data_IF_603313665691
#
_entry.id   IF_603313665691
#
_cell.length_a   1.000
_cell.length_b   1.000
_cell.length_c   1.000
_cell.angle_alpha   90.00
_cell.angle_beta   90.00
_cell.angle_gamma   90.00
#
_symmetry.space_group_name_H-M   'P 1'
#
loop_
_entity.id
_entity.type
_entity.pdbx_description
1 polymer ?
#
# COMPACT_ATOMS: atom_id res chain seq x y z
N UNK A 1 5.06 27.34 -0.54
CA UNK A 1 4.29 26.15 -0.64
C UNK A 1 3.45 25.62 0.95
N UNK A 2 4.31 25.79 1.91
CA UNK A 2 3.37 25.55 3.16
C UNK A 2 1.83 26.23 2.83
N UNK A 3 2.31 27.77 2.85
CA UNK A 3 0.68 28.68 3.29
C UNK A 3 0.24 28.54 2.00
N UNK A 4 0.27 27.84 1.42
CA UNK A 4 -1.23 27.92 0.49
C UNK A 4 -2.02 26.58 1.04
N UNK A 5 -1.07 25.79 1.33
CA UNK A 5 -2.07 23.92 2.31
C UNK A 5 -2.75 24.55 3.07
N UNK A 6 -1.84 25.40 4.10
CA UNK A 6 -2.87 25.60 5.62
C UNK A 6 -3.91 27.13 5.27
N UNK A 7 -4.22 27.35 3.94
CA UNK A 7 -5.57 28.28 3.35
C UNK A 7 -6.23 27.32 2.69
N UNK A 8 -5.67 26.19 1.95
CA UNK A 8 -6.82 25.43 1.13
C UNK A 8 -7.07 24.40 2.69
N UNK A 9 -6.80 23.83 3.75
CA UNK A 9 -7.50 23.62 4.72
C UNK A 9 -8.70 24.38 5.57
N UNK A 10 -8.19 25.43 6.06
CA UNK A 10 -8.99 26.41 6.35
C UNK A 10 -10.31 26.64 5.52
N UNK A 11 -10.66 26.38 4.26
CA UNK A 11 -11.45 26.54 3.46
C UNK A 11 -12.38 25.40 3.03
N UNK A 12 -11.93 24.21 3.55
CA UNK A 12 -11.95 22.85 2.97
C UNK A 12 -12.84 22.30 4.22
N UNK A 13 -13.99 22.49 4.33
CA UNK A 13 -14.89 21.57 5.41
C UNK A 13 -14.84 20.15 5.81
N UNK A 14 -14.56 19.79 6.91
CA UNK A 14 -13.65 18.55 6.86
C UNK A 14 -14.74 17.29 6.67
N UNK A 15 -16.06 17.60 6.66
CA UNK A 15 -16.90 17.27 6.29
C UNK A 15 -16.98 16.50 5.11
N UNK A 16 -16.88 17.35 4.15
CA UNK A 16 -16.33 17.32 2.53
C UNK A 16 -15.26 16.21 2.42
N UNK A 17 -13.89 16.82 3.42
CA UNK A 17 -12.53 15.97 3.06
C UNK A 17 -13.04 14.38 3.58
N UNK A 18 -13.44 14.09 4.35
CA UNK A 18 -13.87 12.42 4.96
C UNK A 18 -14.97 11.92 4.30
N UNK A 19 -15.99 12.77 3.53
CA UNK A 19 -16.54 11.98 2.35
C UNK A 19 -16.01 11.48 0.75
N UNK A 20 -15.00 12.42 0.95
CA UNK A 20 -14.13 12.41 -0.50
C UNK A 20 -13.49 11.23 -0.36
N UNK A 21 -12.82 11.28 0.64
CA UNK A 21 -11.33 10.53 1.04
C UNK A 21 -11.14 9.10 0.48
N UNK A 22 -12.15 8.45 0.77
CA UNK A 22 -12.44 7.04 -0.03
C UNK A 22 -12.04 6.79 -1.70
N UNK A 23 -12.63 7.53 -1.97
CA UNK A 23 -12.33 8.19 -4.06
C UNK A 23 -11.23 8.36 -4.24
N UNK A 24 -10.51 9.44 -3.46
CA UNK A 24 -9.18 9.88 -3.03
C UNK A 24 -8.21 8.70 -3.32
N UNK A 25 -8.13 7.92 -2.39
CA UNK A 25 -7.40 6.89 -2.00
C UNK A 25 -7.78 5.58 -3.28
N UNK A 26 -8.62 5.58 -3.80
CA UNK A 26 -9.05 4.39 -4.65
C UNK A 26 -8.67 4.88 -5.92
N UNK A 27 -8.69 6.43 -6.46
CA UNK A 27 -7.97 6.82 -7.52
C UNK A 27 -6.39 7.18 -7.54
N UNK A 28 -6.13 7.14 -6.32
CA UNK A 28 -4.49 7.62 -6.58
C UNK A 28 -3.77 6.20 -6.65
N UNK A 29 -4.81 5.16 -6.00
CA UNK A 29 -3.73 3.41 -6.00
C UNK A 29 -4.09 2.86 -7.59
N UNK A 30 -5.30 3.68 -8.75
CA UNK A 30 -5.60 3.42 -9.50
C UNK A 30 -4.57 3.98 -10.31
N UNK A 31 -4.81 5.25 -10.44
CA UNK A 31 -2.98 5.79 -11.57
C UNK A 31 -2.14 5.43 -10.93
N UNK A 32 -1.40 5.02 -9.52
CA UNK A 32 -0.22 4.40 -9.78
C UNK A 32 -0.06 2.90 -10.08
N UNK A 33 -0.68 2.23 -9.91
CA UNK A 33 -1.02 0.98 -11.04
C UNK A 33 -1.25 1.09 -12.05
N UNK A 34 -1.43 1.93 -12.63
CA UNK A 34 -1.16 2.21 -13.96
C UNK A 34 -0.19 2.89 -15.00
N UNK A 35 -0.17 4.06 -14.13
CA UNK A 35 1.32 4.41 -14.05
C UNK A 35 2.71 3.41 -13.97
N UNK A 36 2.77 2.24 -13.05
CA UNK A 36 3.66 1.44 -13.54
C UNK A 36 3.29 0.19 -13.88
N UNK A 37 2.54 0.13 -15.17
CA UNK A 37 2.18 -0.75 -15.33
C UNK A 37 1.52 -2.17 -14.91
N UNK A 38 0.86 -2.11 -14.23
CA UNK A 38 0.22 -2.99 -13.66
C UNK A 38 1.06 -4.26 -13.23
N UNK A 39 2.03 -4.13 -12.21
CA UNK A 39 3.31 -5.08 -11.90
C UNK A 39 2.73 -5.99 -11.26
N UNK A 40 1.51 -6.22 -10.93
CA UNK A 40 0.72 -7.33 -9.59
C UNK A 40 0.41 -8.07 -10.71
N UNK A 41 0.07 -8.05 -12.06
CA UNK A 41 -0.33 -9.26 -13.40
C UNK A 41 1.17 -10.16 -13.62
N UNK A 42 2.39 -9.22 -13.02
CA UNK A 42 3.46 -10.02 -13.61
C UNK A 42 4.04 -11.31 -12.26
N UNK A 43 3.40 -10.64 -11.17
CA UNK A 43 4.09 -11.20 -9.99
C UNK A 43 2.75 -12.19 -8.92
N UNK A 44 2.96 -13.15 -8.63
CA UNK A 44 2.70 -14.00 -7.08
C UNK A 44 2.84 -12.90 -5.89
N UNK A 45 1.60 -12.26 -5.51
CA UNK A 45 1.48 -10.98 -4.42
C UNK A 45 1.01 -12.51 -3.25
N UNK A 46 1.25 -12.36 -2.27
CA UNK A 46 0.67 -12.67 -1.15
C UNK A 46 0.80 -11.99 0.20
N UNK A 47 -0.31 -11.54 0.48
CA UNK A 47 -1.18 -10.87 1.89
C UNK A 47 -0.73 -11.11 2.92
N UNK A 48 -0.32 -11.31 3.75
CA UNK A 48 -0.35 -11.83 5.18
C UNK A 48 -1.00 -10.84 6.37
N UNK A 49 -2.45 -11.18 6.70
CA UNK A 49 -2.98 -10.16 7.57
C UNK A 49 -3.54 -10.87 9.14
N UNK A 50 -3.84 -9.93 10.36
CA UNK A 50 -4.04 -10.50 11.37
C UNK A 50 -3.37 -9.51 12.38
N UNK A 51 -3.87 -10.06 13.50
CA UNK A 51 -3.32 -9.22 14.94
C UNK A 51 -2.10 -9.40 14.71
N UNK A 52 -1.48 -10.39 14.99
CA UNK A 52 -0.06 -10.85 15.57
C UNK A 52 0.72 -11.57 14.61
N UNK A 53 1.73 -11.83 14.94
CA UNK A 53 2.20 -12.64 13.91
C UNK A 53 2.79 -12.50 12.06
N UNK A 54 2.36 -11.40 11.62
CA UNK A 54 2.46 -10.65 10.49
C UNK A 54 3.77 -11.18 9.93
N UNK A 55 4.70 -10.36 10.57
CA UNK A 55 6.17 -10.44 10.56
C UNK A 55 6.76 -11.87 10.41
N UNK A 56 6.49 -12.46 11.90
CA UNK A 56 7.16 -13.73 11.70
C UNK A 56 6.85 -14.40 10.77
N UNK A 57 5.44 -15.03 10.66
CA UNK A 57 5.25 -15.46 9.30
C UNK A 57 5.40 -15.30 7.89
N UNK A 58 5.28 -13.83 7.42
CA UNK A 58 6.05 -13.31 6.30
C UNK A 58 7.52 -13.96 6.10
N UNK A 59 8.22 -13.42 7.20
CA UNK A 59 9.83 -14.21 7.35
C UNK A 59 10.12 -15.47 7.18
N UNK A 60 8.78 -16.55 7.66
CA UNK A 60 8.85 -17.87 7.60
C UNK A 60 9.06 -17.94 6.12
N UNK A 61 7.53 -17.23 5.18
CA UNK A 61 7.55 -18.00 4.00
C UNK A 61 8.82 -17.75 3.03
N UNK A 62 8.82 -16.52 3.21
CA UNK A 62 10.32 -15.93 2.70
C UNK A 62 11.91 -16.95 2.49
N UNK A 63 11.69 -17.65 3.96
CA UNK A 63 13.05 -18.55 3.72
C UNK A 63 12.56 -19.54 3.30
N UNK A 64 11.33 -20.15 3.43
CA UNK A 64 10.77 -21.65 3.03
C UNK A 64 11.23 -21.20 1.49
N UNK A 65 10.48 -20.11 0.65
CA UNK A 65 10.37 -20.23 -0.63
C UNK A 65 11.65 -19.70 -1.57
N UNK A 66 12.69 -19.00 -0.82
CA UNK A 66 13.76 -18.89 -0.90
C UNK A 66 14.87 -20.20 -1.05
N UNK A 67 15.16 -21.01 0.15
CA UNK A 67 15.40 -21.91 0.18
C UNK A 67 14.90 -23.55 -0.81
N UNK A 68 13.65 -23.66 -1.43
CA UNK A 68 13.14 -23.53 -2.38
C UNK A 68 13.54 -23.21 -3.87
N UNK A 69 14.01 -22.22 -3.94
CA UNK A 69 15.17 -21.90 -5.17
C UNK A 69 14.46 -20.39 -5.51
N UNK A 70 13.25 -20.08 -5.55
CA UNK A 70 12.41 -18.84 -5.38
C UNK A 70 13.06 -17.80 -5.44
N UNK A 71 13.42 -17.01 -6.14
CA UNK A 71 13.29 -15.45 -6.72
C UNK A 71 12.09 -14.57 -6.10
N UNK A 72 12.84 -14.31 -4.76
CA UNK A 72 11.27 -14.05 -3.71
C UNK A 72 12.08 -12.77 -3.14
N UNK A 73 10.97 -11.37 -2.90
CA UNK A 73 11.23 -10.49 -2.12
C UNK A 73 10.12 -10.80 -0.97
N UNK A 74 10.41 -10.01 -0.32
CA UNK A 74 9.27 -9.32 0.82
C UNK A 74 9.39 -7.83 1.44
N UNK A 75 8.29 -7.57 1.73
CA UNK A 75 8.35 -6.23 2.60
C UNK A 75 7.46 -6.46 4.02
N UNK A 76 7.50 -6.20 4.88
CA UNK A 76 7.21 -6.34 6.42
C UNK A 76 7.38 -4.81 7.12
N UNK A 77 6.85 -4.55 8.29
CA UNK A 77 7.55 -4.01 9.19
C UNK A 77 7.98 -4.58 10.42
N UNK A 78 9.40 -4.34 10.15
CA UNK A 78 10.25 -4.64 11.33
C UNK A 78 10.19 -3.46 12.35
#
# INVERSE_FOLDING_TARGET
>A
MNKLLFFLKKYIPKKLFKTAQPAYHFILSWVAAVFYGHPSKKLIIIGVTGTTGKTTTVYLMHKILKAAGYKIGCTSTA
#
